data_IF_794989643890
#
_entry.id   IF_794989643890
#
_cell.length_a   1.000
_cell.length_b   1.000
_cell.length_c   1.000
_cell.angle_alpha   90.00
_cell.angle_beta   90.00
_cell.angle_gamma   90.00
#
_symmetry.space_group_name_H-M   'P 1'
#
loop_
_entity.id
_entity.type
_entity.pdbx_description
1 polymer ?
#
# COMPACT_ATOMS: atom_id res chain seq x y z
N UNK A 1 -4.08 5.89 -9.92
CA UNK A 1 -2.76 5.23 -9.41
C UNK A 1 -1.64 4.92 -10.43
N UNK A 2 -0.72 5.34 -10.16
CA UNK A 2 0.66 4.86 -11.06
C UNK A 2 0.90 3.50 -11.03
N UNK A 3 0.56 2.76 -9.64
CA UNK A 3 0.59 1.67 -9.63
C UNK A 3 -0.31 0.61 -10.47
N UNK A 4 0.48 -0.65 -11.10
CA UNK A 4 -0.46 -1.61 -11.95
C UNK A 4 -1.71 -2.11 -10.76
N UNK A 5 -2.74 -3.09 -11.39
CA UNK A 5 -3.52 -3.62 -10.78
C UNK A 5 -2.74 -4.50 -10.00
N UNK A 6 -1.95 -5.19 -10.40
CA UNK A 6 -1.34 -6.44 -9.81
C UNK A 6 -0.20 -5.94 -8.38
N UNK A 7 0.65 -4.99 -9.27
CA UNK A 7 1.11 -4.08 -7.96
C UNK A 7 0.34 -3.69 -6.64
N UNK A 8 -0.69 -3.13 -7.14
CA UNK A 8 -1.84 -2.87 -6.16
C UNK A 8 -2.30 -4.07 -5.22
N UNK A 9 -2.97 -4.90 -6.20
CA UNK A 9 -3.22 -6.61 -5.18
C UNK A 9 -2.28 -7.09 -4.36
N UNK A 10 -1.11 -6.96 -4.91
CA UNK A 10 0.00 -7.04 -3.57
C UNK A 10 0.31 -6.34 -2.94
N UNK A 11 0.65 -5.14 -2.72
CA UNK A 11 0.41 -4.06 -2.16
C UNK A 11 -0.67 -4.86 -0.72
N UNK A 12 -1.96 -4.79 -1.25
CA UNK A 12 -3.33 -5.22 -0.48
C UNK A 12 -3.11 -6.07 0.43
N UNK A 13 -2.24 -7.32 -0.21
CA UNK A 13 -1.74 -8.32 0.39
C UNK A 13 -0.66 -8.14 1.73
N UNK A 14 0.02 -7.59 1.20
CA UNK A 14 1.19 -7.67 1.96
C UNK A 14 1.10 -6.87 3.24
N UNK A 15 0.01 -5.61 3.02
CA UNK A 15 -0.63 -4.87 3.86
C UNK A 15 -2.04 -5.41 5.14
N UNK A 16 -2.03 -6.53 4.51
CA UNK A 16 -2.80 -7.23 5.30
C UNK A 16 -2.43 -8.12 6.17
N UNK A 17 -1.06 -9.07 5.35
CA UNK A 17 -0.17 -9.54 6.09
C UNK A 17 0.56 -8.96 7.57
N UNK A 18 1.16 -7.64 7.06
CA UNK A 18 1.42 -6.92 7.68
C UNK A 18 0.73 -6.69 9.16
N UNK A 19 -0.83 -6.82 9.23
CA UNK A 19 -1.35 -6.88 10.44
C UNK A 19 -1.34 -8.33 11.36
N UNK A 20 -1.54 -9.06 10.53
CA UNK A 20 -1.50 -10.43 11.11
C UNK A 20 -0.29 -11.46 11.78
N UNK A 21 0.75 -11.10 10.76
CA UNK A 21 2.20 -10.85 11.09
C UNK A 21 3.10 -10.84 10.36
N UNK A 22 4.59 -10.58 11.21
CA UNK A 22 5.53 -9.72 10.45
C UNK A 22 5.90 -10.21 9.25
N UNK A 23 6.14 -9.05 8.48
CA UNK A 23 6.93 -9.03 6.98
C UNK A 23 8.15 -9.32 6.97
N UNK A 24 8.92 -10.38 6.45
CA UNK A 24 10.01 -10.64 6.06
C UNK A 24 10.70 -9.20 5.67
N UNK A 25 12.31 -9.02 5.24
CA UNK A 25 12.47 -7.83 5.22
C UNK A 25 12.55 -7.49 4.10
N UNK A 26 12.61 -8.90 2.58
CA UNK A 26 12.45 -8.66 1.24
C UNK A 26 10.79 -8.13 1.48
N UNK A 27 9.57 -8.72 1.32
CA UNK A 27 8.33 -8.14 2.02
C UNK A 27 8.22 -6.53 2.23
N UNK A 28 9.07 -6.14 3.13
CA UNK A 28 9.43 -4.78 4.02
C UNK A 28 9.71 -3.92 2.77
N UNK A 29 10.91 -3.79 2.04
CA UNK A 29 11.22 -3.27 0.77
C UNK A 29 10.43 -3.55 -0.69
N UNK A 30 9.42 -4.78 -0.56
CA UNK A 30 8.50 -4.39 -1.45
C UNK A 30 7.15 -3.58 -1.43
N UNK A 31 6.51 -3.93 -0.01
CA UNK A 31 5.68 -2.60 0.61
C UNK A 31 6.45 -1.33 0.10
N UNK A 32 7.60 -0.83 0.91
CA UNK A 32 7.88 0.13 0.47
C UNK A 32 8.24 0.72 -0.56
N UNK A 33 8.70 0.16 -2.04
CA UNK A 33 8.37 0.15 -3.22
C UNK A 33 7.44 1.28 -3.65
N UNK A 34 6.11 -0.13 -3.44
CA UNK A 34 4.93 0.29 -3.49
C UNK A 34 4.15 2.04 -2.96
N UNK A 35 4.32 1.74 -2.05
CA UNK A 35 3.85 3.15 -1.45
C UNK A 35 4.81 4.61 -1.69
N UNK A 36 6.45 4.25 -1.93
CA UNK A 36 7.04 5.07 -2.54
C UNK A 36 6.30 5.87 -3.80
N UNK A 37 6.24 4.60 -4.87
CA UNK A 37 5.31 4.76 -6.18
C UNK A 37 4.01 5.71 -5.63
N UNK A 38 3.17 5.78 -5.24
CA UNK A 38 2.48 6.69 -4.84
C UNK A 38 2.77 7.47 -4.05
N UNK A 39 3.31 7.80 -3.14
CA UNK A 39 4.31 8.71 -2.07
C UNK A 39 5.68 8.62 -1.77
N UNK A 40 6.23 9.43 -2.53
CA UNK A 40 7.58 9.71 -2.75
C UNK A 40 8.55 9.79 -1.50
N UNK A 41 7.66 10.64 -0.79
CA UNK A 41 8.31 11.03 1.11
C UNK A 41 8.56 10.01 1.85
N UNK A 42 7.58 8.38 0.94
CA UNK A 42 8.02 7.55 2.15
C UNK A 42 9.44 6.83 1.99
N UNK A 43 10.40 7.30 1.42
CA UNK A 43 11.48 6.40 1.18
C UNK A 43 12.16 6.48 2.18
N UNK A 44 12.27 7.44 3.78
CA UNK A 44 13.08 7.40 4.65
C UNK A 44 12.30 7.10 5.83
N UNK A 45 11.03 6.81 5.59
CA UNK A 45 10.22 6.97 6.96
C UNK A 45 10.51 5.26 7.86
N UNK A 46 9.91 5.04 8.47
CA UNK A 46 9.82 4.23 9.58
C UNK A 46 9.08 2.73 8.12
N UNK A 47 9.25 1.63 8.94
CA UNK A 47 8.21 0.68 8.26
C UNK A 47 7.21 1.18 8.80
N UNK A 48 6.13 1.20 10.50
CA UNK A 48 4.88 1.37 10.42
C UNK A 48 4.56 2.49 9.51
N UNK A 49 5.37 3.53 9.26
CA UNK A 49 4.43 4.31 8.74
C UNK A 49 4.29 4.49 7.42
N UNK A 50 5.06 3.18 6.70
CA UNK A 50 5.13 2.67 5.35
C UNK A 50 3.85 1.95 5.34
N UNK A 51 3.35 1.26 6.24
CA UNK A 51 2.04 0.27 6.50
C UNK A 51 1.08 1.63 6.91
N UNK A 52 1.01 1.94 7.45
CA UNK A 52 0.19 3.16 7.69
C UNK A 52 0.17 3.92 6.80
N UNK A 53 0.77 4.20 5.64
CA UNK A 53 0.77 5.10 4.39
C UNK A 53 0.20 4.30 3.54
N UNK A 54 0.22 2.65 3.66
CA UNK A 54 -0.31 1.70 2.27
C UNK A 54 -1.97 1.55 2.82
N UNK A 55 -1.97 1.72 3.83
CA UNK A 55 -3.67 1.26 4.65
C UNK A 55 -4.00 2.81 3.81
N UNK A 56 -3.77 3.86 4.38
CA UNK A 56 -4.28 4.98 3.70
C UNK A 56 -4.69 4.81 2.36
N UNK A 57 -3.65 4.94 1.15
CA UNK A 57 -3.85 4.61 -0.06
C UNK A 57 -4.93 3.80 -0.38
N UNK A 58 -4.86 2.23 -0.06
CA UNK A 58 -6.17 1.12 -0.21
C UNK A 58 -7.19 1.87 0.10
N UNK A 59 -7.15 2.08 1.12
CA UNK A 59 -8.51 2.97 1.68
C UNK A 59 -9.20 4.02 0.87
N UNK A 60 -8.41 5.07 0.59
CA UNK A 60 -8.63 5.72 -0.82
C UNK A 60 -9.13 5.43 -2.26
N UNK A 61 -8.08 4.47 -2.97
CA UNK A 61 -8.92 3.30 -4.00
C UNK A 61 -9.84 3.38 -3.82
N UNK A 62 -10.43 2.09 -2.78
CA UNK A 62 -11.82 1.61 -2.54
C UNK A 62 -12.93 2.82 -2.28
N UNK A 63 -12.54 3.74 -1.28
CA UNK A 63 -13.49 4.82 -1.85
C UNK A 63 -13.67 5.19 -3.31
N UNK A 64 -13.16 5.80 -3.57
CA UNK A 64 -12.85 6.50 -5.17
C UNK A 64 -13.42 5.34 -5.88
N UNK A 65 -13.12 4.12 -6.39
CA UNK A 65 -13.88 3.04 -6.83
C UNK A 65 -15.09 2.73 -6.53
N UNK A 66 -15.78 3.39 -4.88
CA UNK A 66 -17.05 2.91 -4.97
C UNK A 66 -17.47 4.22 -5.28
N UNK A 67 -17.38 5.51 -5.29
CA UNK A 67 -17.98 6.75 -5.86
C UNK A 67 -17.90 6.64 -7.55
N UNK A 68 -17.11 5.82 -7.85
CA UNK A 68 -17.08 5.71 -9.52
C UNK A 68 -18.50 5.31 -9.57
N UNK A 69 -18.82 3.91 -8.74
CA UNK A 69 -19.58 2.97 -9.57
C UNK A 69 -20.79 2.87 -8.81
N UNK A 70 -21.25 4.35 -7.64
CA UNK A 70 -22.05 4.85 -7.60
C UNK A 70 -22.90 6.04 -8.23
N UNK A 71 -21.72 6.32 -9.21
CA UNK A 71 -22.91 7.80 -10.11
C UNK A 71 -22.60 7.34 -11.54
#
# INVERSE_FOLDING_TARGET
MPLTPAQFERMEYLLGKAQHTSLTPNEQDELRRYVVVEQPGAEDVTFETVVTLGLIIVGAYLLYKYLESAA
#
